data_IF_424140875476
#
_entry.id   IF_424140875476
#
_cell.length_a   1.000
_cell.length_b   1.000
_cell.length_c   1.000
_cell.angle_alpha   90.00
_cell.angle_beta   90.00
_cell.angle_gamma   90.00
#
_symmetry.space_group_name_H-M   'P 1'
#
loop_
_entity.id
_entity.type
_entity.pdbx_description
1 polymer ?
#
# COMPACT_ATOMS: atom_id res chain seq x y z
N UNK A 1 15.33 25.68 0.73
CA UNK A 1 14.41 25.84 1.45
C UNK A 1 14.32 24.19 2.02
N UNK A 2 14.23 23.96 3.16
CA UNK A 2 13.93 22.64 3.79
C UNK A 2 12.54 22.31 4.10
N UNK A 3 12.20 21.33 3.22
CA UNK A 3 11.00 21.38 3.28
C UNK A 3 11.16 19.65 4.23
N UNK A 4 11.40 19.91 5.77
CA UNK A 4 10.95 19.22 6.36
C UNK A 4 9.99 18.32 6.20
N UNK A 5 10.31 16.89 5.82
CA UNK A 5 9.22 15.87 5.51
C UNK A 5 8.40 15.85 6.47
N UNK A 6 7.14 16.73 6.55
CA UNK A 6 6.00 16.49 7.48
C UNK A 6 5.65 15.17 7.55
N UNK A 7 6.04 14.37 8.28
CA UNK A 7 5.56 12.28 9.08
C UNK A 7 4.39 13.06 8.96
N UNK A 8 3.65 12.12 8.09
CA UNK A 8 2.49 12.04 8.08
C UNK A 8 1.91 11.37 9.33
N UNK A 9 1.30 11.85 10.62
CA UNK A 9 0.58 11.34 11.80
C UNK A 9 -0.45 10.25 11.04
N UNK A 10 -0.48 8.96 10.75
CA UNK A 10 -1.60 8.60 10.37
C UNK A 10 -1.79 8.04 12.31
N UNK A 11 -3.04 7.82 12.23
CA UNK A 11 -3.17 7.99 13.18
C UNK A 11 -3.33 6.38 13.23
N UNK A 12 -3.15 5.02 14.45
CA UNK A 12 -3.24 3.70 14.02
C UNK A 12 -4.61 3.23 14.04
N UNK A 13 -4.80 2.34 13.34
CA UNK A 13 -6.07 1.95 13.30
C UNK A 13 -6.47 0.70 14.76
N UNK A 14 -7.18 1.20 15.19
CA UNK A 14 -8.03 0.55 16.37
C UNK A 14 -9.18 -0.16 15.73
N UNK A 15 -10.07 -0.54 16.94
CA UNK A 15 -11.17 -1.62 16.80
C UNK A 15 -11.99 -0.15 16.38
N UNK A 16 -12.31 0.70 16.87
CA UNK A 16 -13.56 1.40 16.42
C UNK A 16 -13.16 2.92 15.63
N UNK A 17 -11.93 3.00 15.06
CA UNK A 17 -11.93 4.12 14.50
C UNK A 17 -11.54 4.06 12.74
N UNK A 18 -11.80 2.49 12.04
CA UNK A 18 -11.70 1.95 10.70
C UNK A 18 -11.87 3.42 9.88
N UNK A 19 -13.32 3.38 10.11
CA UNK A 19 -14.30 4.80 9.08
C UNK A 19 -12.81 6.13 8.96
N UNK A 20 -12.75 6.57 9.71
CA UNK A 20 -11.59 7.49 9.61
C UNK A 20 -10.01 7.19 8.98
N UNK A 21 -9.90 6.35 9.54
CA UNK A 21 -8.44 5.99 9.22
C UNK A 21 -8.60 5.17 8.04
N UNK A 22 -9.11 4.07 6.99
CA UNK A 22 -9.75 3.94 5.70
C UNK A 22 -9.46 4.86 4.80
N UNK A 23 -10.06 6.17 4.90
CA UNK A 23 -10.25 7.17 4.37
C UNK A 23 -8.45 8.07 4.84
N UNK A 24 -8.01 7.76 5.74
CA UNK A 24 -6.56 8.59 5.50
C UNK A 24 -5.74 7.56 5.67
N UNK A 25 -5.81 6.69 5.54
CA UNK A 25 -5.10 5.71 4.67
C UNK A 25 -4.78 5.39 3.05
N UNK A 26 -6.21 5.63 3.06
CA UNK A 26 -6.51 5.27 1.42
C UNK A 26 -5.68 7.09 0.53
N UNK A 27 -6.10 8.28 1.10
CA UNK A 27 -5.36 9.48 0.80
C UNK A 27 -3.54 9.35 1.36
N UNK A 28 -2.82 8.75 1.88
CA UNK A 28 -2.02 8.21 2.20
C UNK A 28 -1.35 7.80 0.94
N UNK A 29 -1.66 6.34 0.40
CA UNK A 29 -1.39 5.67 -0.58
C UNK A 29 -1.43 6.19 -1.51
N UNK A 30 -2.60 7.36 -2.03
CA UNK A 30 -2.70 7.96 -4.00
C UNK A 30 -1.87 9.22 -3.44
N UNK A 31 -0.92 9.83 -2.24
CA UNK A 31 -0.06 10.40 -2.03
C UNK A 31 1.22 9.79 -2.56
N UNK A 32 1.32 8.34 -2.64
CA UNK A 32 2.58 7.78 -2.51
C UNK A 32 2.45 6.89 -3.64
N UNK A 33 1.43 7.04 -4.42
CA UNK A 33 1.36 6.60 -5.93
C UNK A 33 0.99 4.84 -5.46
N UNK A 34 0.48 4.16 -4.30
CA UNK A 34 0.55 2.95 -4.24
C UNK A 34 -0.99 2.56 -4.27
N UNK A 35 -1.98 3.86 -4.31
CA UNK A 35 -3.72 3.20 -4.44
C UNK A 35 -3.73 2.52 -5.49
N UNK A 36 -3.51 2.77 -6.66
CA UNK A 36 -3.58 1.91 -8.00
C UNK A 36 -3.55 0.91 -7.76
N UNK A 37 -2.34 0.20 -6.99
CA UNK A 37 -2.12 -0.99 -6.42
C UNK A 37 -3.30 -1.62 -6.00
N UNK A 38 -3.75 -1.07 -5.17
CA UNK A 38 -4.58 -1.71 -4.14
C UNK A 38 -5.84 -1.46 -4.60
N UNK A 39 -6.39 -0.84 -5.51
CA UNK A 39 -7.67 -0.94 -6.28
C UNK A 39 -8.08 -1.15 -7.64
N UNK A 40 -6.49 -1.90 -8.43
CA UNK A 40 -6.77 -2.56 -9.26
C UNK A 40 -5.65 -4.37 -9.02
N UNK A 41 -6.86 -5.11 -9.43
CA UNK A 41 -6.06 -6.38 -9.70
C UNK A 41 -4.74 -6.08 -10.70
N UNK A 42 -3.24 -7.03 -10.50
CA UNK A 42 -2.15 -6.98 -11.22
C UNK A 42 -2.84 -7.36 -13.12
N UNK A 43 -2.90 -7.15 -14.04
CA UNK A 43 -2.75 -6.99 -15.30
C UNK A 43 -1.85 -7.92 -15.82
N UNK A 44 -2.37 -9.07 -16.21
CA UNK A 44 -1.64 -10.01 -17.25
C UNK A 44 -0.62 -9.42 -18.27
N UNK A 45 0.02 -9.45 -18.33
CA UNK A 45 1.22 -8.59 -19.11
C UNK A 45 0.95 -9.47 -20.93
N UNK A 46 0.83 -8.07 -21.63
CA UNK A 46 0.73 -7.97 -23.00
C UNK A 46 1.34 -9.43 -23.56
N UNK A 47 0.63 -10.07 -24.54
CA UNK A 47 1.77 -11.17 -25.06
C UNK A 47 2.48 -10.89 -25.87
N UNK A 48 2.63 -9.42 -26.64
CA UNK A 48 3.42 -8.95 -27.09
C UNK A 48 4.71 -7.82 -26.48
N UNK A 49 5.00 -8.16 -25.83
CA UNK A 49 5.78 -7.51 -24.67
C UNK A 49 6.92 -8.24 -24.49
N UNK A 50 8.01 -7.73 -24.75
CA UNK A 50 9.57 -9.02 -24.59
C UNK A 50 9.56 -9.11 -23.08
N UNK A 51 10.38 -10.30 -22.84
CA UNK A 51 10.48 -11.25 -21.70
C UNK A 51 10.55 -9.98 -21.05
N UNK A 52 12.23 -9.52 -20.90
CA UNK A 52 12.70 -8.67 -19.85
C UNK A 52 11.74 -7.52 -19.95
N UNK A 53 10.96 -6.95 -20.43
CA UNK A 53 9.80 -5.60 -19.84
C UNK A 53 8.99 -6.46 -19.12
N UNK A 54 8.34 -7.71 -19.70
CA UNK A 54 7.37 -8.54 -18.04
C UNK A 54 8.17 -8.71 -16.74
N UNK A 55 9.26 -9.23 -16.77
CA UNK A 55 10.12 -9.18 -15.47
C UNK A 55 9.99 -8.03 -15.02
N UNK A 56 10.59 -6.83 -15.87
CA UNK A 56 10.48 -5.32 -14.81
C UNK A 56 9.29 -4.61 -14.78
N UNK A 57 8.00 -5.42 -15.18
CA UNK A 57 6.60 -4.50 -14.64
C UNK A 57 5.87 -5.31 -13.57
N UNK A 58 6.55 -6.83 -13.41
CA UNK A 58 6.12 -7.40 -12.12
C UNK A 58 6.97 -7.29 -11.47
N UNK A 59 8.34 -7.33 -11.52
CA UNK A 59 8.99 -6.84 -10.33
C UNK A 59 8.77 -5.13 -9.94
N UNK A 60 8.23 -4.77 -10.67
CA UNK A 60 8.39 -2.80 -10.21
C UNK A 60 6.79 -3.23 -9.28
N UNK A 61 6.09 -3.86 -9.55
CA UNK A 61 4.91 -4.04 -9.01
C UNK A 61 4.77 -4.67 -7.60
N UNK A 62 5.31 -5.93 -7.86
CA UNK A 62 5.47 -6.32 -6.35
C UNK A 62 6.29 -5.36 -5.22
N UNK A 63 7.14 -4.83 -5.98
CA UNK A 63 7.91 -3.39 -4.81
C UNK A 63 6.36 -2.61 -4.60
N UNK A 64 5.99 -2.32 -5.03
CA UNK A 64 4.12 -1.51 -5.02
C UNK A 64 4.05 -1.79 -4.33
N UNK A 65 3.42 -3.79 -4.02
CA UNK A 65 2.58 -4.72 -3.10
C UNK A 65 3.31 -4.59 -2.10
N UNK A 66 4.46 -4.95 -1.74
CA UNK A 66 5.29 -4.96 -0.66
C UNK A 66 5.62 -3.39 0.34
N UNK A 67 5.04 -2.35 -0.90
CA UNK A 67 5.56 -1.43 0.12
C UNK A 67 3.99 -0.62 0.59
N UNK A 68 3.11 -0.68 -0.72
CA UNK A 68 1.44 -0.73 0.76
C UNK A 68 1.52 -1.40 1.41
N UNK A 69 1.61 -2.80 1.40
CA UNK A 69 1.54 -3.57 2.45
C UNK A 69 2.07 -2.82 4.11
N UNK A 70 2.89 -2.81 3.56
CA UNK A 70 4.19 -2.34 4.76
C UNK A 70 3.62 -0.91 5.50
N UNK A 71 2.93 -0.20 4.71
CA UNK A 71 2.68 1.11 5.02
C UNK A 71 1.23 0.83 5.18
N UNK A 72 0.69 -0.22 5.34
CA UNK A 72 -0.94 -0.37 5.82
C UNK A 72 -0.52 -0.91 7.31
N UNK A 73 0.65 -2.03 7.24
CA UNK A 73 0.88 -2.64 8.80
C UNK A 73 1.40 -1.66 9.85
N UNK A 74 1.70 -0.91 8.90
CA UNK A 74 3.02 -0.04 10.38
C UNK A 74 1.52 0.92 10.60
N UNK A 75 0.82 1.20 10.06
CA UNK A 75 -0.77 1.91 10.23
C UNK A 75 -1.61 1.22 10.86
N UNK A 76 -1.28 -0.12 11.35
CA UNK A 76 -2.32 -0.93 11.94
C UNK A 76 -2.08 -0.94 13.61
N UNK A 77 -2.70 -0.97 14.70
CA UNK A 77 -2.92 -1.07 16.16
C UNK A 77 -1.73 -2.39 16.65
N UNK A 78 -0.83 -2.38 17.21
CA UNK A 78 -0.59 -4.20 17.26
C UNK A 78 -1.91 -4.67 17.83
N UNK A 79 -2.93 -4.20 18.63
CA UNK A 79 -3.77 -5.22 19.00
C UNK A 79 -5.03 -5.76 18.16
N UNK A 80 -4.61 -4.81 16.63
CA UNK A 80 -5.50 -5.51 15.44
C UNK A 80 -4.93 -6.09 14.21
N UNK A 81 -3.43 -6.57 14.50
CA UNK A 81 -2.41 -7.08 13.92
C UNK A 81 -2.51 -8.48 13.64
N UNK A 82 -2.85 -8.77 14.61
CA UNK A 82 -3.27 -10.42 14.72
C UNK A 82 -4.59 -10.74 13.24
N UNK A 83 -5.70 -9.68 13.07
CA UNK A 83 -6.38 -9.71 12.12
C UNK A 83 -6.14 -9.93 10.73
N UNK A 84 -4.72 -9.23 10.54
CA UNK A 84 -4.50 -8.84 9.47
C UNK A 84 -2.82 -10.26 9.08
N UNK A 85 -2.61 -10.77 10.04
CA UNK A 85 -1.49 -11.87 9.95
C UNK A 85 -2.56 -13.10 9.39
N UNK A 86 -3.68 -13.28 9.77
CA UNK A 86 -4.74 -14.27 9.26
C UNK A 86 -4.79 -14.64 7.95
N UNK A 87 -5.25 -13.03 7.20
CA UNK A 87 -5.16 -13.05 5.90
C UNK A 87 -4.53 -13.28 4.70
N UNK A 88 -3.26 -14.21 4.82
CA UNK A 88 -2.25 -14.44 4.10
C UNK A 88 -2.45 -16.12 3.75
#
# INVERSE_FOLDING_TARGET
>A
MDQSRTGVFLEKLTATNYSIWSVRMQHFLKREGLWKVVETPPQPPEEDEDDDEKLALAEAQLEKDEKALAMIILGVDDSQLVYVATAS
#
